data_IF_042302221887
#
_entry.id   IF_042302221887
#
_cell.length_a   1.000
_cell.length_b   1.000
_cell.length_c   1.000
_cell.angle_alpha   90.00
_cell.angle_beta   90.00
_cell.angle_gamma   90.00
#
_symmetry.space_group_name_H-M   'P 1'
#
loop_
_entity.id
_entity.type
_entity.pdbx_description
1 polymer ?
#
# COMPACT_ATOMS: atom_id res chain seq x y z
N UNK A 1 -16.27 21.63 5.92
CA UNK A 1 -15.44 20.18 4.76
C UNK A 1 -14.90 20.48 3.84
N UNK A 2 -13.10 19.71 3.71
CA UNK A 2 -12.70 20.15 2.70
C UNK A 2 -12.94 19.59 1.50
N UNK A 3 -12.82 20.02 0.45
CA UNK A 3 -13.30 19.46 -0.97
C UNK A 3 -11.87 18.23 -0.90
N UNK A 4 -12.53 17.12 -1.06
CA UNK A 4 -11.67 15.81 -1.52
C UNK A 4 -10.95 16.41 -2.66
N UNK A 5 -9.69 16.51 -3.00
CA UNK A 5 -9.55 16.74 -4.31
C UNK A 5 -9.58 15.34 -4.83
N UNK A 6 -10.34 15.31 -5.47
CA UNK A 6 -10.68 14.06 -6.34
C UNK A 6 -9.59 13.79 -7.38
N UNK A 7 -8.48 13.62 -7.39
CA UNK A 7 -7.89 13.58 -8.36
C UNK A 7 -8.75 12.30 -9.55
N UNK A 8 -8.65 12.84 -10.79
CA UNK A 8 -9.11 11.66 -11.60
C UNK A 8 -9.11 10.74 -11.72
N UNK A 9 -9.03 9.41 -12.30
CA UNK A 9 -9.36 8.26 -12.93
C UNK A 9 -8.00 8.21 -13.69
N UNK A 10 -7.96 9.07 -14.59
CA UNK A 10 -6.66 9.08 -15.83
C UNK A 10 -5.38 9.58 -15.08
N UNK A 11 -5.66 10.53 -14.47
CA UNK A 11 -4.35 11.10 -13.07
C UNK A 11 -4.12 10.21 -12.41
N UNK A 12 -5.07 9.04 -11.54
CA UNK A 12 -4.15 8.08 -10.69
C UNK A 12 -3.95 7.45 -11.81
N UNK A 13 -4.09 6.58 -12.38
CA UNK A 13 -3.73 6.05 -13.36
C UNK A 13 -2.16 6.20 -14.19
N UNK A 14 -2.47 7.71 -14.43
CA UNK A 14 -0.95 8.13 -14.79
C UNK A 14 0.00 8.20 -13.57
N UNK A 15 -0.26 8.68 -12.44
CA UNK A 15 0.68 8.81 -11.19
C UNK A 15 1.20 6.86 -10.80
N UNK A 16 0.12 6.01 -11.48
CA UNK A 16 0.57 4.82 -11.00
C UNK A 16 1.57 4.17 -11.91
N UNK A 17 1.39 4.45 -13.09
CA UNK A 17 2.35 4.44 -13.94
C UNK A 17 3.70 4.95 -14.36
N UNK A 18 3.39 6.20 -13.23
CA UNK A 18 4.85 6.94 -13.34
C UNK A 18 5.65 6.05 -11.95
N UNK A 19 4.91 5.51 -10.93
CA UNK A 19 5.44 5.24 -10.17
C UNK A 19 6.41 3.83 -10.09
N UNK A 20 5.46 3.55 -11.10
CA UNK A 20 5.89 1.90 -11.76
C UNK A 20 7.48 2.26 -12.21
N UNK A 21 7.50 3.18 -13.22
CA UNK A 21 8.81 3.62 -14.09
C UNK A 21 10.04 4.36 -12.90
N UNK A 22 9.41 4.61 -11.93
CA UNK A 22 10.78 5.74 -11.50
C UNK A 22 11.18 4.55 -10.05
N UNK A 23 10.54 3.44 -9.51
CA UNK A 23 10.56 2.57 -8.72
C UNK A 23 11.39 1.54 -9.07
N UNK A 24 11.14 1.16 -10.33
CA UNK A 24 11.96 -0.10 -10.79
C UNK A 24 12.86 0.25 -12.57
N UNK A 25 13.81 -0.65 -12.17
CA UNK A 25 14.75 -0.62 -13.06
C UNK A 25 14.35 -1.27 -14.55
N UNK A 26 14.46 -1.33 -15.72
CA UNK A 26 14.07 -1.43 -16.96
C UNK A 26 12.89 -1.75 -17.34
N UNK A 27 12.04 -0.85 -16.96
CA UNK A 27 10.77 -1.33 -17.55
C UNK A 27 10.66 -0.57 -18.97
N UNK A 28 10.34 -1.69 -19.42
CA UNK A 28 9.62 -1.45 -21.43
C UNK A 28 8.04 -1.29 -21.25
N UNK A 29 7.99 -0.42 -21.74
CA UNK A 29 6.27 -0.29 -22.12
C UNK A 29 6.17 -0.98 -23.35
N UNK A 30 5.24 -2.00 -23.50
CA UNK A 30 4.69 -2.58 -24.82
C UNK A 30 3.71 -1.93 -25.53
N UNK A 31 2.79 -1.69 -24.82
CA UNK A 31 1.53 -1.03 -25.31
C UNK A 31 1.48 0.07 -24.06
N UNK A 32 1.18 1.76 -24.76
CA UNK A 32 1.39 2.57 -24.14
C UNK A 32 -0.25 2.67 -23.19
N UNK A 33 0.33 2.75 -21.61
CA UNK A 33 -0.68 2.91 -21.10
C UNK A 33 -1.30 1.71 -20.24
N UNK A 34 -1.24 0.68 -20.88
CA UNK A 34 -1.62 -0.64 -21.11
C UNK A 34 -0.60 -1.97 -20.76
N UNK A 35 0.52 -1.98 -21.35
CA UNK A 35 1.26 -3.07 -21.00
C UNK A 35 3.03 -2.84 -21.12
N UNK A 36 2.88 -2.77 -19.96
CA UNK A 36 4.69 -3.33 -19.72
C UNK A 36 5.53 -4.41 -19.09
N UNK A 37 6.38 -4.63 -18.88
CA UNK A 37 7.73 -5.85 -18.58
C UNK A 37 8.97 -5.12 -18.09
N UNK A 38 9.41 -6.17 -17.63
CA UNK A 38 10.42 -5.59 -16.11
C UNK A 38 11.14 -6.74 -16.36
N UNK A 39 12.57 -6.72 -16.95
CA UNK A 39 13.52 -8.29 -16.86
C UNK A 39 14.28 -8.04 -15.53
N UNK A 40 14.94 -8.87 -14.94
CA UNK A 40 15.87 -8.79 -13.56
C UNK A 40 16.28 -9.89 -13.84
N UNK A 41 17.57 -10.04 -12.55
CA UNK A 41 17.99 -11.23 -11.83
C UNK A 41 17.64 -11.74 -10.83
N UNK A 42 17.53 -13.25 -11.36
CA UNK A 42 16.80 -13.67 -10.17
C UNK A 42 18.03 -15.26 -9.28
N UNK A 43 19.05 -14.76 -8.73
CA UNK A 43 19.75 -15.89 -8.37
C UNK A 43 20.68 -16.15 -9.91
N UNK A 44 19.89 -17.10 -10.41
CA UNK A 44 21.54 -17.48 -12.00
C UNK A 44 20.27 -17.36 -12.95
N UNK A 45 19.07 -17.09 -12.61
CA UNK A 45 17.98 -17.03 -13.49
C UNK A 45 17.71 -15.43 -13.96
N UNK A 46 17.17 -15.46 -15.31
CA UNK A 46 16.84 -14.05 -16.05
C UNK A 46 15.17 -13.90 -16.27
N UNK A 47 14.77 -13.25 -15.19
CA UNK A 47 13.36 -13.56 -15.64
C UNK A 47 12.67 -12.36 -15.46
N UNK A 48 11.57 -12.32 -16.31
CA UNK A 48 10.38 -11.10 -16.61
C UNK A 48 9.36 -11.07 -15.96
N UNK A 49 8.87 -9.95 -15.61
CA UNK A 49 7.72 -9.80 -14.93
C UNK A 49 6.55 -8.85 -16.14
N UNK A 50 5.66 -9.51 -16.47
CA UNK A 50 4.55 -8.60 -17.24
C UNK A 50 3.89 -7.52 -16.27
N UNK A 51 3.34 -6.63 -16.92
CA UNK A 51 2.21 -5.84 -16.07
C UNK A 51 1.47 -5.61 -17.01
N UNK A 52 -0.26 -6.22 -16.76
CA UNK A 52 -1.14 -5.59 -17.28
C UNK A 52 -1.96 -4.76 -17.39
N UNK A 53 -2.24 -3.48 -17.24
CA UNK A 53 -3.53 -2.55 -16.75
C UNK A 53 -4.57 -2.54 -17.93
N UNK A 54 -5.76 -3.24 -17.02
CA UNK A 54 -7.28 -2.83 -17.71
C UNK A 54 -7.50 -1.45 -18.11
N UNK A 55 -8.59 -1.13 -18.78
CA UNK A 55 -8.96 0.06 -18.36
C UNK A 55 -9.75 0.68 -17.75
N UNK A 56 -9.91 -0.21 -16.46
CA UNK A 56 -10.85 -0.26 -15.48
C UNK A 56 -9.91 0.03 -14.01
N UNK A 57 -8.68 0.32 -14.33
CA UNK A 57 -7.28 0.39 -13.48
C UNK A 57 -7.36 1.89 -13.34
N UNK A 58 -7.08 2.74 -12.39
CA UNK A 58 -6.80 1.71 -10.81
C UNK A 58 -8.08 0.95 -10.39
N UNK A 59 -9.20 0.92 -10.60
CA UNK A 59 -10.28 0.40 -9.64
C UNK A 59 -9.99 -1.06 -9.60
N UNK A 60 -9.58 -1.57 -10.81
CA UNK A 60 -9.47 -2.42 -10.96
C UNK A 60 -7.56 -3.16 -10.29
N UNK A 61 -7.47 -3.71 -9.86
CA UNK A 61 -6.02 -4.11 -10.10
C UNK A 61 -5.45 -4.87 -11.13
N UNK A 62 -4.07 -4.68 -11.10
CA UNK A 62 -3.41 -4.78 -12.02
C UNK A 62 -3.40 -6.23 -12.09
N UNK A 63 -2.99 -7.52 -13.56
CA UNK A 63 -2.63 -7.93 -13.75
C UNK A 63 -1.21 -8.60 -14.02
N UNK A 64 -0.12 -9.29 -12.69
CA UNK A 64 0.84 -9.43 -13.34
C UNK A 64 1.08 -10.90 -13.57
N UNK A 65 2.13 -11.55 -14.40
CA UNK A 65 2.32 -12.27 -14.57
C UNK A 65 4.24 -12.85 -14.67
N UNK A 66 4.64 -14.15 -14.63
CA UNK A 66 6.10 -14.30 -14.36
C UNK A 66 6.72 -14.98 -15.67
N UNK A 67 7.74 -14.63 -16.41
CA UNK A 67 8.23 -15.64 -17.40
C UNK A 67 9.41 -15.64 -16.96
N UNK A 68 10.25 -16.99 -16.98
CA UNK A 68 9.62 -18.48 -17.42
C UNK A 68 9.07 -18.73 -16.33
N UNK A 69 8.33 -19.20 -16.20
CA UNK A 69 7.38 -20.08 -14.79
C UNK A 69 8.40 -20.36 -14.01
N UNK A 70 8.13 -20.30 -12.84
CA UNK A 70 8.58 -20.44 -11.37
C UNK A 70 7.91 -21.40 -10.35
N UNK A 71 8.14 -21.99 -9.05
CA UNK A 71 7.55 -22.19 -8.13
C UNK A 71 7.44 -21.58 -6.93
N UNK A 72 6.52 -20.35 -6.40
CA UNK A 72 6.64 -19.43 -5.43
C UNK A 72 5.11 -19.64 -5.06
N UNK A 73 4.81 -19.30 -3.97
CA UNK A 73 3.65 -19.31 -3.70
C UNK A 73 2.88 -18.34 -3.12
N UNK A 74 3.39 -17.38 -3.88
CA UNK A 74 3.10 -15.74 -4.62
C UNK A 74 2.32 -16.66 -6.40
N UNK A 75 2.50 -17.35 -6.89
CA UNK A 75 2.59 -17.66 -8.46
C UNK A 75 1.65 -18.89 -8.55
N UNK A 76 0.81 -18.87 -9.19
CA UNK A 76 -0.11 -20.33 -9.36
C UNK A 76 0.12 -20.83 -10.86
N UNK A 77 -0.46 -21.80 -11.13
CA UNK A 77 -0.22 -22.39 -11.99
C UNK A 77 0.33 -22.04 -13.50
N UNK A 78 -0.52 -20.91 -13.66
CA UNK A 78 -0.32 -20.32 -14.82
C UNK A 78 0.69 -18.99 -14.71
N UNK A 79 1.59 -19.20 -14.01
CA UNK A 79 2.19 -17.99 -14.01
C UNK A 79 1.98 -16.37 -13.57
N UNK A 80 0.78 -16.77 -13.35
CA UNK A 80 0.07 -15.49 -12.53
C UNK A 80 0.60 -15.04 -11.00
N UNK A 81 0.71 -14.25 -10.56
CA UNK A 81 1.52 -13.44 -9.22
C UNK A 81 -0.46 -13.22 -8.58
N UNK A 82 -1.04 -14.19 -8.05
CA UNK A 82 -1.77 -13.55 -6.95
C UNK A 82 -2.22 -13.66 -5.29
N UNK A 83 -1.01 -14.57 -5.00
CA UNK A 83 -0.89 -14.08 -3.58
C UNK A 83 -0.16 -13.26 -2.98
N UNK A 84 1.09 -12.70 -3.75
CA UNK A 84 1.66 -11.73 -3.15
C UNK A 84 0.76 -10.14 -2.61
N UNK A 85 1.33 -10.38 -1.38
CA UNK A 85 0.54 -9.20 -0.26
C UNK A 85 0.10 -8.15 -1.08
N UNK A 86 0.50 -7.11 -1.31
CA UNK A 86 0.70 -5.66 -1.78
C UNK A 86 -0.22 -5.45 -3.07
N UNK A 87 -0.32 -6.93 -3.54
CA UNK A 87 -0.91 -7.14 -4.80
C UNK A 87 -2.46 -7.62 -4.41
N UNK A 88 -2.98 -8.22 -3.02
CA UNK A 88 -3.60 -8.85 -2.86
C UNK A 88 -5.08 -7.82 -1.94
N UNK A 89 -4.24 -6.75 -1.40
CA UNK A 89 -4.38 -5.65 -0.94
C UNK A 89 -4.92 -4.17 -1.72
N UNK A 90 -4.71 -4.53 -3.06
CA UNK A 90 -4.26 -3.63 -3.47
C UNK A 90 -5.54 -2.15 -4.19
N UNK A 91 -5.18 -1.33 -3.88
CA UNK A 91 -6.59 -0.07 -3.74
C UNK A 91 -6.36 0.95 -5.13
N UNK A 92 -7.02 1.59 -5.46
CA UNK A 92 -6.98 3.12 -6.12
C UNK A 92 -5.61 3.95 -5.24
N UNK A 93 -5.53 3.70 -3.46
CA UNK A 93 -4.61 4.42 -3.72
C UNK A 93 -3.40 3.79 -3.33
N UNK A 94 -3.16 2.38 -3.29
CA UNK A 94 -1.76 1.54 -3.58
C UNK A 94 -0.66 2.55 -4.49
N UNK A 95 0.43 2.24 -4.04
CA UNK A 95 1.46 2.79 -5.13
C UNK A 95 2.29 1.26 -5.96
N UNK A 96 1.38 1.22 -7.32
CA UNK A 96 2.02 0.24 -8.42
C UNK A 96 3.27 -0.14 -8.42
N UNK A 97 4.54 1.01 -8.10
CA UNK A 97 5.89 1.03 -8.50
C UNK A 97 6.34 -0.21 -7.13
N UNK A 98 5.75 0.17 -5.91
CA UNK A 98 6.33 -0.04 -4.91
C UNK A 98 6.16 -1.68 -4.56
N UNK A 99 4.68 -1.90 -5.03
CA UNK A 99 3.91 -3.29 -5.10
C UNK A 99 4.69 -4.05 -5.94
N UNK A 100 5.30 -3.66 -7.08
CA UNK A 100 5.92 -4.51 -8.32
C UNK A 100 7.21 -4.62 -7.48
N UNK A 101 7.87 -3.58 -7.31
CA UNK A 101 9.48 -3.82 -6.38
C UNK A 101 9.64 -4.59 -5.41
N UNK A 102 8.53 -5.05 -4.23
CA UNK A 102 8.46 -5.98 -3.39
C UNK A 102 8.35 -7.52 -3.89
N UNK A 103 7.46 -7.66 -5.14
CA UNK A 103 7.47 -8.63 -5.52
C UNK A 103 8.80 -8.95 -6.04
N UNK A 104 9.39 -8.17 -6.96
CA UNK A 104 10.41 -8.00 -7.44
C UNK A 104 11.57 -8.96 -6.57
N UNK A 105 11.52 -7.98 -5.11
CA UNK A 105 13.29 -7.93 -4.55
C UNK A 105 12.80 -9.57 -3.72
N UNK A 106 11.34 -9.35 -3.49
CA UNK A 106 11.47 -10.97 -2.90
C UNK A 106 11.73 -12.28 -3.57
N UNK A 107 11.61 -12.26 -5.35
CA UNK A 107 12.29 -13.26 -5.91
C UNK A 107 14.14 -12.83 -5.80
N UNK A 108 14.97 -11.66 -6.15
CA UNK A 108 15.80 -11.46 -6.02
C UNK A 108 16.75 -11.76 -5.31
N UNK A 109 16.08 -11.87 -3.24
CA UNK A 109 16.60 -12.33 -2.04
C UNK A 109 16.23 -13.72 -1.81
N UNK A 110 14.74 -14.43 -2.50
CA UNK A 110 14.87 -15.50 -2.71
C UNK A 110 14.75 -16.58 -3.67
N UNK A 111 15.63 -16.29 -4.72
CA UNK A 111 15.39 -17.24 -6.02
C UNK A 111 14.66 -18.38 -5.69
N UNK A 112 13.17 -18.42 -6.77
CA UNK A 112 12.22 -19.52 -6.93
C UNK A 112 12.91 -20.14 -8.31
N UNK A 113 12.69 -21.79 -7.46
CA UNK A 113 13.19 -22.74 -8.87
C UNK A 113 12.40 -22.39 -10.49
N UNK A 114 12.49 -22.77 -11.09
CA UNK A 114 12.36 -22.82 -12.49
C UNK A 114 11.30 -23.92 -12.53
N UNK A 115 9.91 -23.78 -12.93
CA UNK A 115 8.92 -25.30 -13.00
C UNK A 115 9.49 -25.75 -14.48
N UNK A 116 10.26 -26.86 -14.22
CA UNK A 116 10.65 -27.77 -15.12
C UNK A 116 9.52 -29.02 -16.05
N UNK A 117 9.48 -28.88 -16.52
CA UNK A 117 8.42 -29.66 -18.08
C UNK A 117 8.95 -30.96 -18.37
N UNK A 118 8.39 -32.33 -17.70
CA UNK A 118 8.57 -33.40 -17.95
C UNK A 118 9.77 -34.36 -17.41
N UNK A 119 8.97 -34.93 -16.06
CA UNK A 119 9.13 -36.05 -16.11
C UNK A 119 8.41 -37.36 -14.67
N UNK A 120 7.91 -38.32 -14.59
CA UNK A 120 7.26 -38.92 -13.68
C UNK A 120 7.93 -39.59 -12.62
N UNK A 121 7.67 -39.31 -11.47
CA UNK A 121 7.52 -40.75 -10.88
C UNK A 121 6.75 -40.33 -9.18
N UNK A 122 5.05 -40.90 -9.19
CA UNK A 122 4.40 -40.64 -7.69
C UNK A 122 4.87 -41.03 -6.43
N UNK A 123 4.68 -40.60 -5.45
CA UNK A 123 3.52 -40.69 -4.58
C UNK A 123 2.77 -39.76 -3.89
N UNK A 124 1.46 -39.80 -4.02
CA UNK A 124 0.45 -39.58 -2.72
C UNK A 124 -0.24 -40.19 -1.73
N UNK A 125 -0.63 -40.31 -0.75
CA UNK A 125 -1.97 -39.12 -0.64
C UNK A 125 -2.80 -38.39 0.46
N UNK A 126 -3.81 -37.63 0.45
CA UNK A 126 -4.42 -36.86 1.33
C UNK A 126 -4.62 -35.44 0.99
N UNK A 127 -5.46 -35.18 -0.19
CA UNK A 127 -7.07 -34.92 0.09
C UNK A 127 -7.09 -34.16 1.05
N UNK A 128 -8.21 -33.74 0.97
CA UNK A 128 -8.95 -32.45 -0.26
C UNK A 128 -10.16 -31.53 0.89
N UNK A 129 -10.08 -30.32 0.34
CA UNK A 129 -10.81 -29.74 0.04
C UNK A 129 -11.93 -29.53 1.50
N UNK A 130 -12.75 -27.94 1.83
CA UNK A 130 -13.16 -27.01 0.57
C UNK A 130 -14.21 -25.91 1.30
N UNK A 131 -14.20 -24.70 1.30
CA UNK A 131 -15.01 -23.64 1.97
C UNK A 131 -16.35 -23.86 1.30
N UNK A 132 -17.36 -23.60 1.71
CA UNK A 132 -17.80 -22.34 1.16
C UNK A 132 -18.66 -21.11 1.92
N UNK A 133 -18.65 -19.95 1.10
CA UNK A 133 -19.70 -18.76 0.64
C UNK A 133 -20.92 -18.40 2.11
N UNK A 134 -20.41 -17.35 2.20
CA UNK A 134 -21.36 -15.72 2.39
C UNK A 134 -22.81 -16.02 2.53
N UNK A 135 -23.79 -14.88 2.85
CA UNK A 135 -23.77 -13.34 2.85
C UNK A 135 -24.08 -12.27 3.62
N UNK A 136 -22.83 -10.94 3.45
CA UNK A 136 -23.64 -9.71 3.33
C UNK A 136 -24.59 -9.14 4.68
N UNK A 137 -24.48 -8.34 5.29
CA UNK A 137 -24.73 -6.78 5.54
C UNK A 137 -24.15 -6.00 6.77
N UNK A 138 -24.03 -4.57 6.67
CA UNK A 138 -23.78 -3.48 7.34
C UNK A 138 -23.18 -3.07 8.48
N UNK A 139 -22.58 -1.92 7.97
CA UNK A 139 -22.26 -0.46 9.02
C UNK A 139 -21.56 -0.59 10.44
N UNK A 140 -20.46 0.41 10.88
CA UNK A 140 -19.64 0.78 12.08
C UNK A 140 -18.94 0.40 12.65
N UNK A 141 -17.75 1.11 13.24
CA UNK A 141 -17.07 0.71 14.12
C UNK A 141 -15.86 -0.48 13.92
N UNK A 142 -15.10 0.32 13.82
CA UNK A 142 -13.69 0.12 14.73
C UNK A 142 -13.17 -1.09 15.07
N UNK A 143 -12.47 -2.11 14.88
CA UNK A 143 -11.93 -3.06 15.42
C UNK A 143 -10.39 -3.33 14.91
N UNK A 144 -9.48 -3.02 15.85
CA UNK A 144 -8.09 -3.58 15.91
C UNK A 144 -8.34 -5.28 15.46
N UNK A 145 -7.93 -5.80 14.50
CA UNK A 145 -7.28 -7.10 14.63
C UNK A 145 -6.35 -7.19 14.87
N UNK A 146 -5.43 -7.92 16.49
CA UNK A 146 -4.75 -8.27 16.65
C UNK A 146 -5.28 -9.42 16.65
N UNK A 147 -4.60 -10.12 14.93
CA UNK A 147 -4.49 -11.62 15.10
C UNK A 147 -3.22 -12.25 16.21
N UNK A 148 -3.70 -12.03 17.32
CA UNK A 148 -2.56 -12.79 18.15
C UNK A 148 -3.96 -13.94 18.26
N UNK A 149 -3.23 -15.02 18.72
CA UNK A 149 -3.09 -16.35 19.63
C UNK A 149 -3.62 -16.63 20.50
N UNK A 150 -5.40 -17.23 20.29
CA UNK A 150 -5.29 -17.99 21.54
C UNK A 150 -6.35 -18.93 21.00
N UNK A 151 -6.06 -19.76 20.29
CA UNK A 151 -6.85 -21.16 20.50
C UNK A 151 -6.75 -21.66 22.20
N UNK A 152 -8.12 -20.99 22.65
CA UNK A 152 -8.35 -22.02 23.92
C UNK A 152 -9.12 -23.00 23.38
N UNK A 153 -8.34 -23.92 22.69
CA UNK A 153 -9.05 -25.42 22.92
C UNK A 153 -8.89 -25.74 24.45
N UNK A 154 -9.79 -25.99 25.32
CA UNK A 154 -9.68 -26.99 26.17
C UNK A 154 -9.00 -28.30 26.18
N UNK A 155 -7.96 -28.32 27.11
CA UNK A 155 -7.38 -29.55 26.69
C UNK A 155 -8.10 -30.85 26.58
N UNK A 156 -8.04 -31.12 25.17
CA UNK A 156 -8.82 -32.48 24.57
C UNK A 156 -7.92 -33.83 25.14
N UNK A 157 -8.06 -33.81 26.74
CA UNK A 157 -8.07 -35.42 26.87
C UNK A 157 -9.04 -36.04 27.82
N UNK A 158 -10.36 -36.14 26.84
CA UNK A 158 -11.17 -37.31 26.89
C UNK A 158 -11.29 -37.72 25.61
N UNK A 159 -10.75 -38.58 25.06
CA UNK A 159 -11.41 -39.63 23.98
C UNK A 159 -10.61 -40.77 24.15
N UNK A 160 -10.13 -41.27 25.42
CA UNK A 160 -10.26 -42.53 25.66
C UNK A 160 -11.30 -43.01 26.52
N UNK A 161 -12.54 -43.95 25.69
CA UNK A 161 -12.99 -44.72 25.68
C UNK A 161 -12.56 -45.27 27.55
N UNK A 162 -13.62 -45.16 28.15
CA UNK A 162 -13.91 -45.36 29.53
C UNK A 162 -12.91 -46.56 30.29
N UNK A 163 -11.54 -46.53 30.47
CA UNK A 163 -10.98 -47.25 31.23
C UNK A 163 -11.51 -47.32 32.66
N UNK A 164 -12.38 -48.89 32.94
CA UNK A 164 -12.12 -49.10 33.89
C UNK A 164 -11.16 -48.92 34.88
N UNK A 165 -11.53 -48.07 35.87
CA UNK A 165 -10.80 -47.90 36.92
C UNK A 165 -10.16 -48.72 37.86
N UNK A 166 -9.23 -49.30 37.37
CA UNK A 166 -8.87 -50.79 38.08
C UNK A 166 -7.65 -49.74 39.03
N UNK A 167 -8.31 -50.32 39.94
CA UNK A 167 -6.88 -49.88 41.38
C UNK A 167 -6.53 -51.17 41.95
N UNK A 168 -5.41 -51.08 40.61
CA UNK A 168 -4.97 -52.48 41.52
C UNK A 168 -3.94 -52.46 42.95
N UNK A 169 -3.72 -50.88 43.29
CA UNK A 169 -3.07 -50.62 44.70
C UNK A 169 -4.14 -51.29 45.80
N UNK A 170 -5.31 -51.67 45.46
CA UNK A 170 -6.32 -52.23 46.01
C UNK A 170 -6.08 -53.30 46.71
N UNK A 171 -5.30 -54.46 45.67
CA UNK A 171 -4.83 -55.77 45.91
C UNK A 171 -4.00 -55.92 46.61
N UNK A 172 -2.97 -54.66 47.59
CA UNK A 172 -1.94 -54.87 48.13
C UNK A 172 -2.38 -54.57 49.61
N UNK A 173 -3.53 -54.73 49.86
CA UNK A 173 -4.27 -54.34 51.20
C UNK A 173 -4.53 -55.49 51.49
N UNK A 174 -4.42 -55.55 53.14
CA UNK A 174 -5.25 -56.69 53.95
C UNK A 174 -6.63 -56.36 53.74
N UNK A 175 -7.56 -57.40 54.71
CA UNK A 175 -8.78 -57.29 54.70
C UNK A 175 -9.21 -56.41 55.71
N UNK A 176 -8.77 -56.12 56.73
CA UNK A 176 -8.73 -55.30 57.84
C UNK A 176 -8.68 -53.77 57.23
N UNK A 177 -7.83 -53.17 56.53
CA UNK A 177 -7.16 -52.28 55.80
C UNK A 177 -8.19 -51.87 54.84
N UNK A 178 -8.90 -52.70 54.07
CA UNK A 178 -10.29 -52.66 52.95
C UNK A 178 -11.76 -52.29 53.70
N UNK A 179 -11.42 -53.21 55.03
CA UNK A 179 -12.73 -52.62 55.59
C UNK A 179 -12.73 -51.50 56.30
N UNK A 180 -11.60 -50.96 57.13
CA UNK A 180 -11.34 -49.41 57.11
C UNK A 180 -11.57 -48.58 56.01
N UNK A 181 -10.58 -48.86 54.72
CA UNK A 181 -10.88 -48.31 53.94
C UNK A 181 -12.63 -47.71 53.22
N UNK A 182 -13.19 -48.83 53.36
CA UNK A 182 -14.49 -48.85 53.00
C UNK A 182 -15.76 -47.88 54.02
N UNK A 183 -15.19 -48.46 55.70
CA UNK A 183 -15.69 -47.19 56.34
C UNK A 183 -15.43 -46.04 56.83
N UNK A 184 -14.30 -45.14 56.64
CA UNK A 184 -13.50 -43.98 56.48
C UNK A 184 -13.88 -43.33 55.05
N UNK A 185 -14.23 -42.04 54.77
CA UNK A 185 -14.13 -41.75 53.80
C UNK A 185 -13.39 -40.39 53.98
N UNK A 186 -12.25 -40.14 55.15
CA UNK A 186 -11.28 -39.40 55.03
C UNK A 186 -9.77 -40.19 54.69
N UNK A 187 -10.00 -41.19 54.81
CA UNK A 187 -8.89 -42.44 54.67
C UNK A 187 -9.44 -42.93 52.62
N UNK A 188 -10.37 -42.73 52.30
CA UNK A 188 -10.53 -42.96 50.49
C UNK A 188 -9.89 -41.85 50.25
N UNK A 189 -10.55 -40.72 50.68
CA UNK A 189 -9.56 -39.39 49.83
C UNK A 189 -8.01 -39.27 50.05
N UNK A 190 -7.08 -39.69 51.36
CA UNK A 190 -6.02 -40.37 51.28
C UNK A 190 -5.61 -41.07 50.33
N UNK A 191 -6.68 -42.26 50.07
CA UNK A 191 -5.88 -43.16 49.30
C UNK A 191 -5.88 -42.83 47.60
N UNK A 192 -7.13 -41.89 47.22
CA UNK A 192 -7.30 -41.43 46.00
C UNK A 192 -6.18 -40.29 45.94
N UNK A 193 -5.64 -39.82 46.76
CA UNK A 193 -4.81 -38.69 46.42
C UNK A 193 -3.37 -39.16 46.36
N UNK A 194 -3.21 -40.33 47.25
CA UNK A 194 -1.66 -41.38 46.78
C UNK A 194 -1.68 -42.45 45.27
N UNK A 195 -3.00 -42.40 44.85
CA UNK A 195 -2.85 -43.06 43.11
C UNK A 195 -2.02 -42.11 42.33
N UNK A 196 -0.92 -42.39 41.63
CA UNK A 196 0.06 -42.24 40.74
C UNK A 196 -0.62 -41.30 39.43
N UNK A 197 -2.02 -41.89 39.01
CA UNK A 197 -2.98 -41.23 37.92
C UNK A 197 -3.00 -39.89 38.77
N UNK A 198 -3.57 -39.69 39.64
CA UNK A 198 -4.16 -39.03 40.08
C UNK A 198 -3.47 -37.38 40.65
N UNK A 199 -2.45 -38.17 41.33
CA UNK A 199 -0.94 -37.42 41.47
C UNK A 199 -0.67 -36.35 40.16
N UNK A 200 -0.33 -37.35 38.96
CA UNK A 200 -0.17 -36.73 37.81
C UNK A 200 -1.05 -36.02 37.36
N UNK A 201 -2.28 -36.18 37.26
CA UNK A 201 -2.95 -35.14 36.75
C UNK A 201 -2.85 -34.06 37.59
N UNK A 202 -3.26 -33.93 39.08
CA UNK A 202 -3.44 -32.66 39.70
C UNK A 202 -1.87 -32.31 39.92
N UNK A 203 -0.77 -32.58 39.68
CA UNK A 203 0.36 -31.94 38.81
C UNK A 203 0.44 -30.90 37.77
N UNK A 204 -0.37 -31.67 37.05
CA UNK A 204 -0.49 -31.35 35.37
C UNK A 204 -1.38 -29.94 35.66
N UNK A 205 -2.33 -29.89 36.36
CA UNK A 205 -2.99 -29.08 36.67
C UNK A 205 -2.25 -27.79 37.40
N UNK A 206 -1.91 -28.11 38.33
CA UNK A 206 -0.61 -27.12 39.22
C UNK A 206 0.00 -26.56 38.17
N UNK A 207 1.04 -27.15 37.29
CA UNK A 207 1.80 -26.87 36.31
C UNK A 207 0.78 -26.06 34.80
N UNK A 208 -0.62 -26.02 34.56
CA UNK A 208 -1.46 -25.54 33.89
C UNK A 208 -1.76 -24.13 34.28
N UNK A 209 -2.06 -24.28 35.80
CA UNK A 209 -2.45 -22.70 36.12
C UNK A 209 -1.31 -21.70 36.56
N UNK A 210 -0.17 -22.56 36.49
CA UNK A 210 1.11 -21.38 36.64
C UNK A 210 1.08 -20.69 35.10
N UNK A 211 1.11 -21.91 34.20
CA UNK A 211 1.44 -21.18 32.67
C UNK A 211 0.16 -19.88 32.29
N UNK A 212 -0.75 -20.18 32.50
CA UNK A 212 -2.22 -19.59 32.69
C UNK A 212 -1.91 -18.46 33.42
N UNK A 213 -1.08 -18.14 34.47
CA UNK A 213 -0.79 -16.94 35.20
C UNK A 213 -0.05 -16.17 34.48
N UNK A 214 1.42 -17.06 34.09
CA UNK A 214 2.73 -16.28 33.34
C UNK A 214 2.15 -15.83 32.08
N UNK A 215 1.18 -16.49 31.30
CA UNK A 215 0.41 -16.05 30.16
C UNK A 215 0.01 -14.89 29.97
N UNK A 216 -1.27 -14.05 31.16
CA UNK A 216 -1.78 -13.41 31.43
C UNK A 216 -0.79 -12.52 32.18
N UNK A 217 0.35 -12.72 32.69
CA UNK A 217 0.90 -11.32 33.43
C UNK A 217 1.81 -11.01 32.04
N UNK A 218 2.11 -11.68 31.04
CA UNK A 218 2.81 -11.61 29.83
C UNK A 218 2.31 -10.41 28.46
N UNK A 219 0.43 -11.19 28.59
CA UNK A 219 -0.10 -10.40 27.82
C UNK A 219 -0.71 -9.12 28.73
N UNK A 220 -0.80 -8.84 30.01
CA UNK A 220 -0.87 -7.28 30.91
C UNK A 220 0.83 -6.47 30.40
N UNK A 221 1.67 -7.02 30.53
CA UNK A 221 3.32 -6.48 30.20
C UNK A 221 2.83 -5.95 28.32
N UNK A 222 2.56 -6.71 27.58
CA UNK A 222 2.49 -6.41 26.36
C UNK A 222 1.10 -5.23 25.96
N UNK A 223 0.09 -5.12 26.95
CA UNK A 223 -0.60 -4.36 26.89
C UNK A 223 -0.22 -2.25 26.58
N UNK A 224 0.92 -2.36 27.56
CA UNK A 224 1.00 -1.19 27.85
C UNK A 224 2.54 -0.35 26.45
N UNK A 225 3.06 -1.51 26.21
CA UNK A 225 4.05 -1.25 24.75
C UNK A 225 3.26 -1.04 23.51
N UNK A 226 1.79 -1.66 23.55
CA UNK A 226 1.25 -1.37 22.28
C UNK A 226 0.14 -0.01 22.42
N UNK A 227 0.03 0.05 24.20
CA UNK A 227 -0.89 1.47 23.67
C UNK A 227 0.27 2.80 23.32
N UNK A 228 1.55 1.81 24.26
CA UNK A 228 2.38 3.46 23.11
C UNK A 228 2.94 3.34 22.45
N UNK A 229 3.09 2.27 21.26
CA UNK A 229 3.19 2.10 19.97
C UNK A 229 2.25 2.75 19.13
N UNK A 230 0.86 2.61 19.69
CA UNK A 230 -0.29 3.16 18.86
C UNK A 230 -0.08 4.61 18.92
N UNK A 231 0.20 5.13 20.14
CA UNK A 231 0.17 6.51 20.47
C UNK A 231 1.37 7.37 19.26
N UNK A 232 2.33 6.13 19.16
CA UNK A 232 3.77 7.01 18.50
C UNK A 232 3.10 7.09 17.13
N UNK A 233 2.28 6.10 16.39
CA UNK A 233 1.74 6.03 15.20
C UNK A 233 0.93 6.92 14.80
N UNK A 234 -0.29 6.86 16.08
CA UNK A 234 -1.01 8.40 15.42
C UNK A 234 -0.06 9.78 15.69
N UNK A 235 0.72 10.23 15.93
CA UNK A 235 1.63 11.05 16.34
C UNK A 235 2.48 11.06 14.97
N UNK A 236 2.91 10.27 14.02
CA UNK A 236 3.45 10.32 13.14
C UNK A 236 2.44 10.33 12.18
N UNK A 237 1.27 9.95 12.34
CA UNK A 237 0.15 10.03 10.84
C UNK A 237 -0.09 11.55 11.08
N UNK A 238 -0.20 12.27 12.01
CA UNK A 238 -0.56 13.69 12.35
C UNK A 238 0.24 14.72 11.94
N UNK A 239 2.10 14.14 12.00
CA UNK A 239 2.71 14.59 11.36
C UNK A 239 2.66 14.64 9.90
N UNK A 240 2.56 13.47 9.21
CA UNK A 240 2.91 13.30 7.89
C UNK A 240 1.93 14.26 7.36
N UNK A 241 0.55 14.19 8.10
CA UNK A 241 -0.44 14.67 7.44
C UNK A 241 -0.28 16.34 6.81
N UNK A 242 0.11 16.92 8.46
CA UNK A 242 0.73 18.52 8.41
C UNK A 242 1.70 18.66 6.99
N UNK A 243 2.71 17.93 7.38
CA UNK A 243 3.71 17.99 5.42
C UNK A 243 3.19 17.77 4.82
N UNK A 244 2.22 16.86 4.79
CA UNK A 244 1.57 16.69 3.05
C UNK A 244 0.69 17.73 3.05
N UNK A 245 -0.04 18.48 3.73
CA UNK A 245 -0.76 19.93 3.78
C UNK A 245 0.34 21.08 3.24
N UNK A 246 1.22 21.23 4.05
CA UNK A 246 2.40 22.42 3.54
C UNK A 246 2.70 22.25 2.66
N UNK A 247 3.34 20.62 2.02
CA UNK A 247 3.89 20.57 0.83
C UNK A 247 2.83 21.18 -0.08
N UNK A 248 1.52 20.63 -0.55
CA UNK A 248 0.79 20.59 -1.43
C UNK A 248 0.25 22.65 -1.45
N UNK A 249 0.31 22.84 -0.23
CA UNK A 249 0.30 24.81 -0.57
C UNK A 249 1.60 25.49 -1.48
N UNK A 250 2.61 24.89 -0.75
CA UNK A 250 3.77 25.09 -0.95
C UNK A 250 4.06 25.37 -2.95
N UNK A 251 2.95 23.39 -3.14
CA UNK A 251 3.26 23.00 -4.57
C UNK A 251 2.63 23.95 -5.30
N UNK A 252 1.30 24.43 -4.95
CA UNK A 252 0.21 25.39 -5.47
C UNK A 252 0.79 26.14 -5.47
N UNK A 253 1.72 27.17 -4.37
CA UNK A 253 2.34 28.43 -4.57
C UNK A 253 3.18 28.61 -5.99
N UNK A 254 4.09 27.34 -6.11
CA UNK A 254 5.12 26.90 -6.68
C UNK A 254 4.91 27.31 -8.25
N UNK A 255 3.77 26.22 -8.58
CA UNK A 255 2.90 26.20 -9.60
C UNK A 255 2.17 27.63 -10.14
N UNK A 256 1.46 28.41 -10.06
CA UNK A 256 1.26 29.49 -10.09
C UNK A 256 2.32 30.69 -10.20
N UNK A 257 3.26 30.73 -9.26
CA UNK A 257 4.57 31.54 -10.03
C UNK A 257 5.25 30.78 -11.09
N UNK A 258 5.47 29.35 -11.43
CA UNK A 258 5.77 28.87 -12.53
C UNK A 258 5.20 29.44 -13.97
N UNK A 259 3.71 28.66 -13.74
CA UNK A 259 2.90 29.43 -15.02
C UNK A 259 2.63 30.70 -15.14
N UNK A 260 2.91 31.99 -13.73
CA UNK A 260 2.66 33.28 -14.64
C UNK A 260 3.90 33.73 -14.74
N UNK A 261 5.44 32.91 -14.54
CA UNK A 261 6.74 33.44 -15.06
C UNK A 261 7.06 32.03 -16.00
N UNK A 262 5.71 31.80 -16.62
CA UNK A 262 6.30 30.76 -17.94
C UNK A 262 6.81 31.64 -18.60
N UNK A 263 7.94 31.24 -19.72
CA UNK A 263 8.42 32.20 -21.25
C UNK A 263 6.95 32.06 -22.16
N UNK A 264 6.05 31.09 -22.08
CA UNK A 264 4.81 31.45 -23.06
C UNK A 264 3.56 32.05 -22.45
N UNK A 265 3.61 32.18 -21.14
CA UNK A 265 2.43 33.44 -20.38
C UNK A 265 3.30 34.99 -20.52
N UNK A 266 4.90 34.78 -20.37
CA UNK A 266 5.29 36.49 -20.38
C UNK A 266 5.37 36.37 -22.33
N UNK A 267 5.42 35.85 -23.09
CA UNK A 267 5.26 36.39 -24.22
C UNK A 267 4.00 36.63 -24.85
N UNK A 268 2.90 36.16 -23.88
CA UNK A 268 1.25 36.63 -24.08
C UNK A 268 0.96 37.56 -23.59
N UNK A 269 1.67 37.89 -23.22
CA UNK A 269 1.45 39.46 -21.67
C UNK A 269 1.97 40.58 -22.85
N UNK A 270 3.32 40.19 -23.32
CA UNK A 270 3.92 40.73 -24.19
C UNK A 270 3.29 40.81 -25.22
N UNK A 271 2.62 40.39 -26.13
CA UNK A 271 1.38 40.43 -26.85
C UNK A 271 0.30 41.45 -26.82
N UNK A 272 -0.42 40.94 -25.63
CA UNK A 272 -1.56 41.98 -25.29
C UNK A 272 -1.05 43.47 -24.80
N UNK A 273 -0.25 43.55 -24.11
CA UNK A 273 0.70 44.87 -24.00
C UNK A 273 1.25 45.77 -25.18
N UNK A 274 1.64 45.22 -26.15
CA UNK A 274 1.37 45.68 -27.36
C UNK A 274 0.17 45.95 -27.70
N UNK A 275 -0.79 45.12 -27.90
CA UNK A 275 -1.88 45.68 -28.51
C UNK A 275 -2.95 46.78 -27.95
N UNK A 276 -2.58 46.44 -26.63
CA UNK A 276 -2.92 47.71 -25.58
C UNK A 276 -2.23 48.93 -25.86
N UNK A 277 -0.75 49.06 -25.83
CA UNK A 277 -0.40 50.22 -26.28
C UNK A 277 -0.68 50.66 -28.05
N UNK A 278 -1.06 50.03 -28.86
CA UNK A 278 -1.58 50.55 -30.58
C UNK A 278 -2.43 50.85 -30.31
N UNK A 279 -3.88 50.33 -29.58
CA UNK A 279 -5.33 50.56 -28.96
C UNK A 279 -4.79 51.88 -28.51
N UNK A 280 -4.37 52.75 -27.82
CA UNK A 280 -3.99 53.35 -27.21
C UNK A 280 -3.19 54.79 -27.92
N UNK A 281 -2.20 54.31 -28.96
CA UNK A 281 -1.87 55.21 -29.88
C UNK A 281 -3.01 55.79 -30.93
N UNK A 282 -4.10 55.04 -31.32
CA UNK A 282 -5.41 54.67 -32.01
C UNK A 282 -5.97 55.84 -31.24
N UNK A 283 -6.33 55.52 -29.75
CA UNK A 283 -7.11 56.54 -28.98
C UNK A 283 -6.24 58.32 -29.23
N UNK A 284 -4.73 57.88 -28.91
CA UNK A 284 -3.76 59.57 -29.36
C UNK A 284 -4.35 59.95 -30.41
N UNK A 285 -4.42 59.47 -31.62
CA UNK A 285 -4.63 59.87 -32.99
C UNK A 285 -5.86 60.61 -32.87
N UNK A 286 -7.38 59.79 -32.35
CA UNK A 286 -8.62 60.57 -32.39
C UNK A 286 -8.30 61.76 -31.67
N UNK A 287 -7.79 61.55 -30.30
CA UNK A 287 -7.79 62.89 -29.67
C UNK A 287 -7.45 63.88 -30.44
N UNK A 288 -6.38 64.42 -30.60
CA UNK A 288 -5.45 64.78 -31.67
C UNK A 288 -6.31 65.40 -32.77
N UNK A 289 -7.22 64.22 -33.59
CA UNK A 289 -8.08 64.89 -34.94
C UNK A 289 -9.34 65.15 -34.21
N UNK A 290 -9.75 65.50 -33.67
CA UNK A 290 -10.75 66.24 -32.64
C UNK A 290 -10.00 67.41 -31.86
N UNK A 291 -9.12 67.48 -31.83
CA UNK A 291 -8.36 68.92 -31.44
C UNK A 291 -8.64 69.00 -29.34
N UNK A 292 -8.83 67.70 -28.70
CA UNK A 292 -8.89 67.52 -27.71
C UNK A 292 -7.33 68.07 -27.02
N UNK A 293 -6.39 67.76 -27.78
CA UNK A 293 -4.50 67.86 -27.69
C UNK A 293 -4.10 68.56 -28.65
N UNK A 294 -3.22 69.70 -28.11
CA UNK A 294 -2.30 70.28 -29.36
C UNK A 294 -1.39 69.29 -29.94
N UNK A 295 -0.75 70.29 -31.06
CA UNK A 295 0.43 69.63 -31.65
C UNK A 295 1.77 68.87 -30.82
N UNK A 296 2.45 69.41 -30.05
CA UNK A 296 3.09 69.21 -29.35
C UNK A 296 3.10 68.25 -28.09
N UNK A 297 1.71 68.18 -27.68
CA UNK A 297 0.90 67.05 -26.66
C UNK A 297 1.00 65.94 -27.71
N UNK A 298 0.33 66.22 -28.88
CA UNK A 298 0.50 64.54 -29.33
C UNK A 298 1.60 63.96 -29.95
N UNK A 299 2.74 64.72 -30.65
CA UNK A 299 4.09 64.30 -30.82
C UNK A 299 4.32 63.74 -29.31
N UNK A 300 4.53 64.48 -28.49
CA UNK A 300 5.41 63.79 -27.23
C UNK A 300 4.73 62.45 -26.88
N UNK A 301 3.47 62.19 -26.44
CA UNK A 301 2.34 61.24 -26.18
C UNK A 301 2.29 60.24 -27.36
N UNK A 302 2.26 60.37 -28.46
CA UNK A 302 2.11 59.07 -29.83
C UNK A 302 3.33 58.83 -29.96
N UNK A 303 4.72 59.35 -30.06
CA UNK A 303 5.68 58.72 -29.92
C UNK A 303 6.24 57.62 -29.05
N UNK A 304 6.32 58.50 -27.55
CA UNK A 304 6.58 57.43 -26.69
C UNK A 304 5.79 55.98 -26.72
N UNK A 305 4.41 56.45 -26.87
CA UNK A 305 3.40 55.10 -26.68
C UNK A 305 3.87 54.26 -28.13
N UNK A 306 3.88 54.59 -28.77
CA UNK A 306 4.37 53.82 -30.17
C UNK A 306 5.57 53.04 -30.00
N UNK A 307 6.75 54.38 -29.82
CA UNK A 307 7.86 53.41 -29.37
C UNK A 307 8.00 52.44 -28.36
N UNK A 308 6.71 52.27 -27.39
CA UNK A 308 6.64 51.05 -26.56
C UNK A 308 6.00 50.16 -27.10
N UNK A 309 5.22 50.41 -27.98
CA UNK A 309 4.27 48.96 -28.46
C UNK A 309 5.13 48.31 -29.45
N UNK A 310 5.63 49.44 -30.30
CA UNK A 310 7.05 48.28 -31.24
C UNK A 310 7.84 47.80 -30.70
N UNK A 311 8.17 48.64 -29.18
CA UNK A 311 9.48 47.46 -28.05
C UNK A 311 9.02 46.19 -27.87
N UNK A 312 7.21 46.25 -27.44
CA UNK A 312 7.05 45.33 -26.80
C UNK A 312 7.01 44.22 -28.10
N UNK A 313 6.32 44.81 -29.56
CA UNK A 313 6.01 43.89 -30.35
C UNK A 313 7.62 43.04 -30.98
N UNK A 314 9.01 43.63 -30.84
CA UNK A 314 10.09 43.27 -31.74
C UNK A 314 10.43 42.10 -29.99
N UNK A 315 10.58 42.88 -28.97
CA UNK A 315 10.59 41.29 -27.73
C UNK A 315 9.71 39.91 -27.67
N UNK A 316 8.39 40.37 -27.92
CA UNK A 316 7.50 39.60 -28.19
C UNK A 316 7.67 37.96 -29.64
N UNK A 317 8.02 38.92 -30.89
CA UNK A 317 8.94 38.17 -31.98
C UNK A 317 9.68 37.32 -31.71
N UNK A 318 10.73 38.17 -30.58
CA UNK A 318 12.15 37.56 -30.67
C UNK A 318 11.94 35.97 -29.70
N UNK A 319 11.20 36.71 -28.46
CA UNK A 319 10.67 35.34 -27.67
C UNK A 319 10.20 34.32 -28.04
N UNK A 320 9.22 34.33 -29.18
CA UNK A 320 9.00 33.60 -30.16
C UNK A 320 9.70 32.66 -30.89
N UNK A 321 10.31 33.68 -31.74
CA UNK A 321 11.12 32.74 -32.40
C UNK A 321 12.50 31.56 -31.35
N UNK A 322 12.92 32.36 -30.57
CA UNK A 322 13.89 31.50 -29.39
C UNK A 322 12.75 29.95 -28.72
N UNK A 323 11.65 30.57 -28.12
CA UNK A 323 10.62 29.28 -28.21
C UNK A 323 10.56 27.93 -29.19
N UNK A 324 10.25 28.84 -30.40
CA UNK A 324 9.85 27.82 -31.01
C UNK A 324 11.16 26.73 -31.63
N UNK A 325 12.09 27.50 -31.75
CA UNK A 325 13.91 27.10 -31.94
C UNK A 325 13.97 25.84 -30.73
N UNK A 326 13.59 26.35 -29.40
CA UNK A 326 13.65 25.37 -28.38
C UNK A 326 12.67 24.30 -28.53
N UNK A 327 11.62 24.26 -28.71
CA UNK A 327 10.45 23.17 -29.20
C UNK A 327 11.36 22.36 -29.98
N UNK A 328 12.00 22.96 -31.33
CA UNK A 328 12.29 21.99 -32.52
C UNK A 328 13.62 21.04 -32.11
N UNK A 329 14.52 21.85 -31.01
CA UNK A 329 15.45 21.55 -30.25
C UNK A 329 15.31 20.38 -29.54
N UNK A 330 13.72 19.80 -29.05
CA UNK A 330 13.21 18.71 -28.23
C UNK A 330 13.41 19.30 -26.66
N UNK A 331 13.43 20.49 -26.46
CA UNK A 331 13.44 20.87 -24.86
C UNK A 331 12.24 21.52 -24.50
#
# INVERSE_FOLDING_TARGET
MLPKIYRSDPDIRRHQINTLKIFNDNVVEICEGHEYQIAFKSGRNELCLHISLSKEFPNEKPLLTISPGIGHQWVNSDSEITAAPGLLNFTIHSDLGRVVQAIIREFERNPPPLKNDGSSTSVTPGSNITSPTVPIRDSERSNLNYSIINSFSSPTHLSNSQKRLVFPELNNLSLEELEFLNSNSDRQEEFLNEIPAIKEQNKYLDELIVQVEELAETNLSKQVELVELKANIDKRIEEVTKLAFENERLHVKYQNLSDKYSPVNIKDQLRSGAEKAEQECENIADSFLKGDIDVDRFVTLYTKTRSLCQTRKTKEEKLSHQLDSLLKAGF
#
